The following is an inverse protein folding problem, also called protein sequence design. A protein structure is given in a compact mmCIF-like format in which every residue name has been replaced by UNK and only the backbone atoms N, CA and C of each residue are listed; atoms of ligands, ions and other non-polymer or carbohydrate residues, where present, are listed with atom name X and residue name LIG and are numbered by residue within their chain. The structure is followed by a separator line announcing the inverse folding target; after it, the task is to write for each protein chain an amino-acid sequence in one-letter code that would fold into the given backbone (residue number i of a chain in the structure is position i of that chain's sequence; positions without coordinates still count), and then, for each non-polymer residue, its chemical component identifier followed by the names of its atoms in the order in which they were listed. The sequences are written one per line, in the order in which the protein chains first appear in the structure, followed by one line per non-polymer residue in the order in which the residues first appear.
data_IF_367089085717
#
_entry.id   IF_367089085717
#
_cell.length_a   1.000
_cell.length_b   1.000
_cell.length_c   1.000
_cell.angle_alpha   90.00
_cell.angle_beta   90.00
_cell.angle_gamma   90.00
#
_symmetry.space_group_name_H-M   'P 1'
#
loop_
_entity.id
_entity.type
_entity.pdbx_description
1 polymer ?
#
# COMPACT_ATOMS: atom_id res chain seq x y z
N UNK A 1 -27.28 3.69 -20.48
CA UNK A 1 -25.92 3.82 -20.32
C UNK A 1 -25.44 4.76 -18.94
N UNK A 2 -26.29 5.27 -17.95
CA UNK A 2 -25.91 5.98 -16.70
C UNK A 2 -25.93 4.36 -15.76
N UNK A 3 -26.75 3.47 -15.83
CA UNK A 3 -27.30 2.68 -14.94
C UNK A 3 -26.26 2.12 -14.39
N UNK A 4 -25.79 1.20 -15.37
CA UNK A 4 -24.39 0.18 -15.14
C UNK A 4 -22.96 1.28 -14.88
N UNK A 5 -22.62 2.06 -15.06
CA UNK A 5 -21.95 2.93 -15.09
C UNK A 5 -22.08 3.45 -13.68
N UNK A 6 -23.32 3.57 -12.87
CA UNK A 6 -23.15 3.36 -11.41
C UNK A 6 -23.19 2.25 -10.58
N UNK A 7 -23.80 0.88 -10.99
CA UNK A 7 -23.32 0.21 -10.00
C UNK A 7 -21.76 -0.60 -10.73
N UNK A 8 -21.11 0.12 -11.30
CA UNK A 8 -19.40 -0.06 -11.65
C UNK A 8 -19.30 0.71 -10.48
N UNK A 9 -19.23 2.18 -10.61
CA UNK A 9 -19.05 3.23 -9.65
C UNK A 9 -19.07 2.83 -7.95
N UNK A 10 -20.31 2.22 -7.81
CA UNK A 10 -20.39 2.02 -6.63
C UNK A 10 -19.89 0.62 -6.12
N UNK A 11 -19.67 -0.15 -7.15
CA UNK A 11 -18.54 -1.33 -6.56
C UNK A 11 -17.47 -1.05 -6.39
N UNK A 12 -16.90 0.08 -7.06
CA UNK A 12 -15.57 0.46 -6.82
C UNK A 12 -15.19 0.93 -5.80
N UNK A 13 -16.23 2.12 -5.48
CA UNK A 13 -16.01 2.87 -3.81
C UNK A 13 -15.95 1.87 -3.13
N UNK A 14 -17.09 1.01 -2.80
CA UNK A 14 -17.28 -0.04 -2.38
C UNK A 14 -16.22 -0.72 -1.48
N UNK A 15 -15.71 -1.25 -2.65
CA UNK A 15 -14.23 -2.19 -2.81
C UNK A 15 -12.93 -0.73 -2.18
N UNK A 16 -12.71 0.41 -2.76
CA UNK A 16 -11.60 0.94 -2.43
C UNK A 16 -12.20 1.64 -0.85
N UNK A 17 -13.13 1.57 -0.19
CA UNK A 17 -13.22 2.23 1.04
C UNK A 17 -13.06 1.38 2.10
N UNK A 18 -12.63 0.08 1.80
CA UNK A 18 -12.29 -1.30 3.02
C UNK A 18 -11.26 -1.33 3.07
N UNK A 19 -10.55 -0.66 1.93
CA UNK A 19 -8.60 -1.87 1.69
C UNK A 19 -7.63 -0.12 2.30
N UNK A 20 -6.40 -0.19 2.72
CA UNK A 20 -5.31 0.26 2.40
C UNK A 20 -4.88 0.89 1.42
N UNK A 21 -4.42 2.34 1.14
CA UNK A 21 -4.22 2.97 -0.32
C UNK A 21 -3.24 2.12 -0.66
N UNK A 22 -1.91 1.33 0.13
CA UNK A 22 -0.82 0.54 -0.74
C UNK A 22 -1.61 -1.02 -1.11
N UNK A 23 -2.66 -1.26 -0.50
CA UNK A 23 -3.19 -2.13 -0.96
C UNK A 23 -4.09 -2.49 -1.89
N UNK A 24 -4.60 -1.05 -2.36
CA UNK A 24 -5.23 -0.68 -3.11
C UNK A 24 -4.22 -1.08 -4.85
N UNK A 25 -2.57 -0.40 -4.98
CA UNK A 25 -1.82 -0.38 -5.77
C UNK A 25 -1.51 -1.65 -5.77
N UNK A 26 -1.16 -2.61 -4.96
CA UNK A 26 -0.47 -4.00 -5.13
C UNK A 26 -1.54 -4.38 -5.29
N UNK A 27 -2.71 -4.97 -5.05
CA UNK A 27 -4.04 -5.82 -5.60
C UNK A 27 -4.89 -5.31 -7.17
N UNK A 28 -4.51 -4.74 -8.13
CA UNK A 28 -4.98 -4.36 -9.20
C UNK A 28 -5.74 -5.80 -9.55
N UNK A 29 -5.11 -7.03 -9.84
CA UNK A 29 -5.30 -7.90 -10.27
C UNK A 29 -7.12 -8.29 -9.62
N UNK A 30 -6.54 -8.66 -8.12
CA UNK A 30 -7.45 -9.13 -7.06
C UNK A 30 -8.96 -7.70 -7.16
N UNK A 31 -8.82 -6.78 -7.21
CA UNK A 31 -9.61 -5.70 -7.17
C UNK A 31 -10.26 -5.51 -8.72
N UNK A 32 -10.11 -6.08 -9.54
CA UNK A 32 -10.39 -6.27 -11.26
C UNK A 32 -11.58 -7.25 -11.31
N UNK A 33 -10.98 -8.65 -10.59
CA UNK A 33 -12.18 -9.98 -10.48
C UNK A 33 -13.24 -9.47 -9.32
N UNK A 34 -12.99 -8.96 -8.02
CA UNK A 34 -14.26 -8.49 -6.98
C UNK A 34 -15.12 -7.24 -7.75
N UNK A 35 -14.66 -6.65 -8.57
CA UNK A 35 -15.26 -5.36 -9.19
C UNK A 35 -16.35 -6.56 -10.50
N UNK A 36 -15.91 -7.36 -11.03
CA UNK A 36 -16.42 -8.25 -12.28
C UNK A 36 -17.24 -9.12 -11.55
N UNK A 37 -17.20 -9.42 -10.40
CA UNK A 37 -18.06 -10.29 -9.67
C UNK A 37 -19.37 -9.95 -9.32
N UNK A 38 -18.71 -8.62 -8.02
CA UNK A 38 -20.02 -7.77 -8.10
C UNK A 38 -20.92 -7.04 -9.04
N UNK A 39 -20.30 -6.63 -10.30
CA UNK A 39 -21.28 -5.93 -11.21
C UNK A 39 -22.00 -7.10 -11.80
N UNK A 40 -20.94 -8.65 -12.28
CA UNK A 40 -21.73 -9.64 -12.81
C UNK A 40 -23.21 -9.85 -11.92
N UNK A 41 -22.90 -10.42 -10.44
CA UNK A 41 -24.34 -10.48 -9.63
C UNK A 41 -25.05 -10.07 -9.62
N UNK A 42 -25.09 -8.19 -10.02
CA UNK A 42 -26.07 -7.54 -9.85
C UNK A 42 -26.79 -7.47 -11.68
N UNK A 43 -25.80 -7.64 -12.26
CA UNK A 43 -26.69 -7.59 -14.04
C UNK A 43 -27.23 -9.10 -14.47
N UNK A 44 -26.91 -9.93 -13.89
CA UNK A 44 -27.61 -11.55 -13.86
C UNK A 44 -29.14 -11.62 -13.89
N UNK A 45 -29.54 -10.71 -13.44
CA UNK A 45 -31.24 -10.76 -13.65
C UNK A 45 -31.75 -10.01 -14.56
N UNK A 46 -30.43 -9.22 -15.36
CA UNK A 46 -31.12 -8.24 -16.49
C UNK A 46 -30.46 -9.47 -17.92
N UNK A 47 -30.22 -10.60 -17.98
CA UNK A 47 -29.35 -11.50 -19.28
C UNK A 47 -28.09 -10.91 -19.94
N UNK A 48 -27.29 -9.87 -18.43
CA UNK A 48 -25.70 -9.71 -18.86
C UNK A 48 -24.88 -10.64 -18.40
N UNK A 49 -23.87 -10.64 -19.47
CA UNK A 49 -22.92 -11.68 -18.62
C UNK A 49 -21.08 -10.80 -18.87
N UNK A 50 -20.57 -10.12 -17.52
CA UNK A 50 -19.56 -9.43 -17.45
C UNK A 50 -18.61 -10.34 -17.93
N UNK A 51 -17.72 -10.76 -19.51
CA UNK A 51 -16.55 -11.13 -19.23
C UNK A 51 -15.20 -10.99 -18.26
N UNK A 52 -15.18 -9.62 -18.83
CA UNK A 52 -13.50 -8.82 -18.35
C UNK A 52 -14.02 -7.57 -17.61
N UNK A 53 -13.51 -7.27 -16.43
CA UNK A 53 -13.03 -5.70 -16.13
C UNK A 53 -11.64 -5.50 -15.99
N UNK A 54 -11.49 -4.36 -16.75
CA UNK A 54 -9.67 -3.97 -16.62
C UNK A 54 -10.15 -2.64 -15.51
N UNK A 55 -9.50 -2.86 -14.96
CA UNK A 55 -8.41 -1.23 -13.74
C UNK A 55 -7.65 -0.77 -15.03
N UNK A 56 -7.48 0.31 -15.12
CA UNK A 56 -7.05 0.82 -16.11
C UNK A 56 -5.57 1.99 -15.88
N UNK A 57 -6.35 2.82 -14.41
CA UNK A 57 -5.45 3.39 -13.64
C UNK A 57 -6.01 4.13 -12.16
N UNK A 58 -5.40 4.34 -11.21
CA UNK A 58 -5.95 4.79 -9.97
C UNK A 58 -5.46 6.49 -10.11
N UNK A 59 -6.23 7.16 -10.23
CA UNK A 59 -5.98 8.74 -9.37
C UNK A 59 -5.95 9.52 -8.66
N UNK A 60 -5.20 9.41 -7.36
CA UNK A 60 -4.87 9.90 -5.96
C UNK A 60 -5.01 10.90 -6.24
N UNK A 61 -5.67 12.10 -5.37
CA UNK A 61 -4.81 13.42 -4.91
C UNK A 61 -3.83 13.30 -4.42
N UNK A 62 -2.73 14.43 -5.16
CA UNK A 62 -1.51 14.81 -5.03
C UNK A 62 -0.95 14.81 -3.73
N UNK A 63 -1.50 15.80 -2.67
CA UNK A 63 -1.32 15.95 -1.22
C UNK A 63 -1.35 14.45 -0.78
N UNK A 64 -2.34 13.47 -1.10
CA UNK A 64 -2.36 12.29 -0.73
C UNK A 64 -0.84 11.58 -0.43
N UNK A 65 -0.68 11.84 -1.75
CA UNK A 65 0.48 10.79 -2.04
C UNK A 65 1.95 11.40 -2.10
N UNK A 66 1.89 12.84 -1.83
CA UNK A 66 2.87 13.33 -0.97
C UNK A 66 3.10 13.03 0.30
N UNK A 67 2.02 12.51 1.22
CA UNK A 67 2.10 12.72 2.63
C UNK A 67 2.44 11.10 2.59
N UNK A 68 1.50 10.03 2.14
CA UNK A 68 2.08 9.08 1.95
C UNK A 68 3.56 8.86 1.80
N UNK A 69 4.36 9.28 0.85
CA UNK A 69 5.92 9.46 0.80
C UNK A 69 6.93 9.91 1.79
N UNK A 70 6.20 11.03 2.47
CA UNK A 70 7.13 11.82 3.62
C UNK A 70 6.80 10.48 4.94
N UNK A 71 5.98 9.82 5.25
CA UNK A 71 5.65 8.77 6.36
C UNK A 71 6.71 8.37 6.18
N UNK A 72 6.99 7.39 4.74
CA UNK A 72 7.49 6.37 4.34
C UNK A 72 9.19 6.55 4.45
N UNK A 73 9.62 7.82 3.98
CA UNK A 73 10.69 8.67 4.03
C UNK A 73 10.78 8.49 5.32
N UNK A 74 10.42 9.50 6.25
CA UNK A 74 10.21 9.37 7.80
C UNK A 74 10.44 7.75 8.46
N UNK A 75 9.61 7.12 8.42
CA UNK A 75 10.00 5.69 8.86
C UNK A 75 11.37 4.81 8.19
N UNK A 76 11.82 5.13 6.75
CA UNK A 76 12.71 4.58 6.70
C UNK A 76 14.41 5.21 7.61
N UNK A 77 13.97 6.59 7.50
CA UNK A 77 15.22 7.40 8.35
C UNK A 77 15.21 6.93 10.00
N UNK A 78 14.23 7.17 10.72
CA UNK A 78 14.11 6.33 11.74
C UNK A 78 14.93 5.14 12.04
N UNK A 79 14.51 4.48 10.78
CA UNK A 79 15.14 2.71 11.10
C UNK A 79 17.04 3.09 10.65
N UNK A 80 17.09 3.41 9.49
CA UNK A 80 18.60 4.02 9.63
C UNK A 80 18.99 4.82 10.61
N UNK A 81 18.46 5.67 11.58
CA UNK A 81 19.17 6.58 12.87
C UNK A 81 18.78 5.40 13.77
N UNK A 82 18.19 4.46 13.89
CA UNK A 82 18.56 3.34 15.04
C UNK A 82 19.64 2.53 14.91
N UNK A 83 19.61 1.98 13.34
CA UNK A 83 20.56 1.16 13.34
C UNK A 83 22.12 1.59 13.30
N UNK A 84 22.26 2.89 13.04
CA UNK A 84 23.41 3.90 13.03
C UNK A 84 23.42 3.93 14.86
N UNK A 85 22.69 4.34 15.45
CA UNK A 85 22.68 4.30 16.96
C UNK A 85 23.24 3.48 17.42
N UNK A 86 22.58 1.53 17.14
CA UNK A 86 23.41 0.68 17.54
C UNK A 86 24.25 0.22 16.84
N UNK A 87 25.03 0.78 15.46
CA UNK A 87 26.03 0.29 15.67
C UNK A 87 27.42 1.21 16.23
N UNK A 88 26.87 2.09 16.45
CA UNK A 88 28.25 3.28 17.26
C UNK A 88 28.16 2.82 18.55
N UNK A 89 26.85 2.27 19.49
CA UNK A 89 27.02 1.71 20.99
C UNK A 89 27.84 -0.14 20.65
N UNK A 90 27.90 -0.64 19.31
CA UNK A 90 28.66 -1.57 19.59
C UNK A 90 30.02 -1.25 19.41
N UNK A 91 30.78 -0.07 19.06
CA UNK A 91 31.73 0.41 18.49
C UNK A 91 32.44 1.02 19.82
N UNK A 92 31.52 1.61 20.58
CA UNK A 92 32.32 2.49 22.23
C UNK A 92 32.44 1.26 22.39
N UNK A 93 31.58 -0.18 22.66
CA UNK A 93 31.97 -0.94 23.88
C UNK A 93 33.27 -1.89 23.24
N UNK A 94 33.49 -2.38 21.80
CA UNK A 94 34.80 -2.97 21.62
C UNK A 94 35.55 -2.45 21.68
N UNK A 95 36.12 -0.55 21.51
CA UNK A 95 36.61 -0.09 21.68
C UNK A 95 37.43 0.05 23.47
N UNK A 96 36.35 0.36 24.18
CA UNK A 96 36.80 0.14 25.25
C UNK A 96 36.94 -1.04 26.29
N UNK A 97 36.52 -2.45 25.52
CA UNK A 97 37.62 -3.71 25.67
C UNK A 97 38.95 -3.80 25.37
N UNK A 98 39.04 -2.96 24.07
CA UNK A 98 40.64 -2.89 23.65
C UNK A 98 41.46 -2.42 24.38
N UNK A 99 40.83 -1.23 24.99
CA UNK A 99 41.24 -0.20 25.75
C UNK A 99 42.03 -1.07 27.38
N UNK A 100 40.72 -2.08 27.78
CA UNK A 100 41.22 -2.22 28.81
C UNK A 100 41.96 -3.80 28.89
N UNK A 101 42.05 -4.38 27.86
CA UNK A 101 43.10 -5.13 27.45
C UNK A 101 44.76 -4.70 27.12
N UNK A 102 44.90 -3.85 26.48
CA UNK A 102 45.98 -2.77 26.57
C UNK A 102 46.60 -2.48 27.78
N UNK A 103 45.75 -2.14 28.56
CA UNK A 103 46.37 -2.00 30.15
C UNK A 103 46.78 -2.93 31.06
N UNK A 104 46.63 -4.43 30.64
CA UNK A 104 47.04 -5.33 31.35
C UNK A 104 48.36 -5.96 31.05
#
# INVERSE_FOLDING_TARGET
DGQLRSYVNDAMRNICSGMDLDDMFTSKVEMSGRCRDNVAEKMAPYGYRVGHTLITDFEIDQRVKEETQNVFVQRMNKLADYEVGEALKIRDIKVAEGQAEQRR
#
